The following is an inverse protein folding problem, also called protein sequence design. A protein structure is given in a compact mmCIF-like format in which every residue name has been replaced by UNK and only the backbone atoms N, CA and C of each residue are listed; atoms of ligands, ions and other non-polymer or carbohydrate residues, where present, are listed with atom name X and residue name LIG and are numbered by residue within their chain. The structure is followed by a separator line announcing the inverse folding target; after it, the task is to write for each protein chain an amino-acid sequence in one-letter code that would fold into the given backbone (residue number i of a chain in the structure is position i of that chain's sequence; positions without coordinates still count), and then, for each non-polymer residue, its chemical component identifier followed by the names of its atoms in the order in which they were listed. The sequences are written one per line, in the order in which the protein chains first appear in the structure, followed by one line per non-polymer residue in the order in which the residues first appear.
data_IF_569343373406
#
_entry.id   IF_569343373406
#
_cell.length_a   1.000
_cell.length_b   1.000
_cell.length_c   1.000
_cell.angle_alpha   90.00
_cell.angle_beta   90.00
_cell.angle_gamma   90.00
#
_symmetry.space_group_name_H-M   'P 1'
#
loop_
_entity.id
_entity.type
_entity.pdbx_description
1 polymer ?
#
# COMPACT_ATOMS: atom_id res chain seq x y z
N UNK A 1 11.18 -15.05 -17.31
CA UNK A 1 10.64 -13.93 -17.96
C UNK A 1 10.71 -13.16 -17.17
N UNK A 2 11.97 -12.35 -16.69
CA UNK A 2 12.05 -11.31 -15.70
C UNK A 2 11.49 -9.99 -16.26
N UNK A 3 10.09 -9.25 -16.10
CA UNK A 3 9.52 -8.66 -16.57
C UNK A 3 10.31 -7.19 -15.94
N UNK A 4 11.35 -6.22 -16.46
CA UNK A 4 12.12 -5.35 -15.95
C UNK A 4 10.33 -4.36 -15.26
N UNK A 5 11.02 -4.34 -14.00
CA UNK A 5 10.12 -3.19 -13.04
C UNK A 5 9.84 -1.70 -14.33
N UNK A 6 8.79 -1.04 -14.60
CA UNK A 6 8.54 -0.09 -15.36
C UNK A 6 9.50 1.09 -14.70
N UNK A 7 9.69 2.05 -15.07
CA UNK A 7 10.59 2.94 -14.21
C UNK A 7 9.45 3.90 -14.17
N UNK A 8 9.24 3.91 -12.63
CA UNK A 8 8.06 5.42 -12.14
C UNK A 8 8.71 6.69 -12.45
N UNK A 9 7.73 7.41 -12.37
CA UNK A 9 7.68 9.01 -12.84
C UNK A 9 7.59 9.57 -11.46
N UNK A 10 7.49 8.87 -10.24
CA UNK A 10 7.81 9.24 -9.11
C UNK A 10 8.99 8.82 -8.31
N UNK A 11 9.25 9.33 -7.36
CA UNK A 11 9.83 8.25 -5.80
C UNK A 11 9.32 8.01 -4.73
N UNK A 12 9.78 7.08 -4.18
CA UNK A 12 8.93 6.26 -3.58
C UNK A 12 9.84 5.75 -2.23
N UNK A 13 10.07 6.58 -1.04
CA UNK A 13 10.89 5.72 -0.21
C UNK A 13 10.44 4.98 1.21
N UNK A 14 9.23 5.39 1.14
CA UNK A 14 8.02 4.15 1.62
C UNK A 14 8.78 3.10 1.99
N UNK A 15 9.35 1.92 2.64
CA UNK A 15 10.06 0.81 1.84
C UNK A 15 8.58 -0.28 1.25
N UNK A 16 8.03 -0.78 2.43
CA UNK A 16 7.00 -1.55 2.41
C UNK A 16 5.72 -1.29 0.71
N UNK A 17 5.98 0.10 0.28
CA UNK A 17 5.01 0.95 -0.76
C UNK A 17 6.68 0.32 -1.91
N UNK A 18 7.40 0.81 -1.91
CA UNK A 18 8.05 0.54 -3.02
C UNK A 18 8.60 -1.10 -3.24
N UNK A 19 8.66 -1.62 -2.16
CA UNK A 19 8.66 -3.18 -2.35
C UNK A 19 7.36 -3.61 -3.15
N UNK A 20 6.18 -3.40 -2.46
CA UNK A 20 4.83 -3.54 -3.24
C UNK A 20 4.94 -3.23 -4.59
N UNK A 21 5.20 -2.24 -5.30
CA UNK A 21 5.47 -1.59 -6.78
C UNK A 21 6.23 -2.38 -7.36
N UNK A 22 7.38 -2.94 -6.50
CA UNK A 22 8.79 -3.44 -7.05
C UNK A 22 8.36 -4.63 -7.66
N UNK A 23 7.17 -5.24 -7.18
CA UNK A 23 6.90 -7.13 -7.15
C UNK A 23 5.49 -7.03 -8.00
N UNK A 24 5.20 -5.60 -7.75
CA UNK A 24 3.76 -5.79 -8.60
C UNK A 24 3.27 -4.61 -9.80
N UNK A 25 3.88 -4.93 -10.91
CA UNK A 25 4.16 -4.28 -12.40
C UNK A 25 2.46 -3.16 -12.88
N UNK A 26 1.43 -4.33 -12.71
CA UNK A 26 -0.21 -4.14 -12.60
C UNK A 26 -0.01 -2.63 -11.73
N UNK A 27 0.11 -2.68 -10.60
CA UNK A 27 0.28 -1.22 -9.24
C UNK A 27 0.82 -0.58 -9.72
N UNK A 28 2.56 -0.98 -9.95
CA UNK A 28 3.47 -0.06 -10.47
C UNK A 28 2.48 0.74 -12.01
N UNK A 29 2.09 0.88 -12.67
CA UNK A 29 1.14 1.07 -13.83
C UNK A 29 0.22 2.03 -13.48
N UNK A 30 -0.64 1.15 -12.76
CA UNK A 30 -1.56 1.95 -12.00
C UNK A 30 -1.51 3.39 -11.52
N UNK A 31 -0.39 3.01 -10.33
CA UNK A 31 -0.01 4.59 -9.88
C UNK A 31 0.94 5.58 -10.32
N UNK A 32 1.68 4.95 -12.00
CA UNK A 32 2.38 5.81 -12.76
C UNK A 32 1.39 6.31 -13.35
N UNK A 33 0.00 6.03 -13.81
CA UNK A 33 -1.15 6.88 -14.10
C UNK A 33 -2.14 7.96 -13.45
N UNK A 34 -1.65 7.71 -12.37
CA UNK A 34 -2.56 9.01 -11.20
C UNK A 34 -1.60 9.71 -10.52
N UNK A 35 -0.61 9.30 -10.17
CA UNK A 35 0.19 10.30 -9.33
C UNK A 35 1.40 11.16 -10.23
N UNK A 36 1.17 12.35 -9.90
CA UNK A 36 2.39 13.26 -10.39
C UNK A 36 3.64 12.92 -10.88
N UNK A 37 4.11 13.44 -11.66
CA UNK A 37 5.68 12.76 -11.77
C UNK A 37 6.68 13.99 -11.17
N UNK A 38 7.23 13.21 -10.63
CA UNK A 38 8.76 14.33 -9.99
C UNK A 38 7.94 13.95 -8.49
N UNK A 39 6.62 13.89 -7.99
CA UNK A 39 6.10 13.41 -6.22
C UNK A 39 6.83 12.43 -5.59
N UNK A 40 7.20 12.97 -4.18
CA UNK A 40 8.07 11.97 -3.71
C UNK A 40 7.09 11.19 -2.44
N UNK A 41 6.96 9.82 -2.46
CA UNK A 41 5.96 9.23 -1.19
C UNK A 41 7.32 8.48 -0.14
N UNK A 42 7.14 9.40 0.89
CA UNK A 42 8.03 9.32 1.81
C UNK A 42 7.04 8.35 3.07
N UNK A 43 6.22 8.69 2.81
CA UNK A 43 4.96 7.28 4.21
C UNK A 43 3.94 7.55 3.53
N UNK A 44 2.76 7.09 4.56
CA UNK A 44 1.66 6.46 3.78
C UNK A 44 1.02 7.79 4.19
N UNK A 45 1.20 8.81 4.70
CA UNK A 45 0.82 9.97 4.36
C UNK A 45 0.66 11.47 2.98
N UNK A 46 1.79 10.83 2.83
CA UNK A 46 1.81 11.75 1.76
C UNK A 46 1.44 10.86 0.53
N UNK A 47 1.51 9.49 0.97
CA UNK A 47 0.07 8.82 -0.29
C UNK A 47 -1.00 9.44 -0.23
N UNK A 48 -1.32 9.59 1.06
CA UNK A 48 -3.17 9.70 1.18
C UNK A 48 -3.36 11.21 0.33
N UNK A 49 -2.30 11.93 0.73
CA UNK A 49 -2.42 13.33 0.05
C UNK A 49 -2.42 13.82 -1.05
N UNK A 50 -1.15 12.78 -2.10
CA UNK A 50 -1.33 12.81 -3.27
C UNK A 50 -2.94 12.09 -3.95
N UNK A 51 -3.13 11.07 -3.18
CA UNK A 51 -4.52 10.51 -4.18
C UNK A 51 -5.95 11.31 -3.61
N UNK A 52 -6.12 12.20 -2.30
CA UNK A 52 -7.11 13.07 -2.01
C UNK A 52 -7.01 13.91 -3.18
N UNK A 53 -5.99 14.28 -3.84
CA UNK A 53 -5.99 15.48 -4.55
C UNK A 53 -6.75 15.20 -6.43
N UNK A 54 -7.73 16.05 -6.81
CA UNK A 54 -7.85 15.98 -7.87
C UNK A 54 -8.70 14.58 -8.57
N UNK A 55 -9.44 13.68 -7.53
CA UNK A 55 -10.14 12.43 -8.17
C UNK A 55 -9.05 11.43 -8.65
N UNK A 56 -7.78 11.51 -8.15
CA UNK A 56 -7.14 10.15 -8.35
C UNK A 56 -7.11 8.96 -7.94
N UNK A 57 -7.42 9.15 -6.71
CA UNK A 57 -8.33 7.76 -6.02
C UNK A 57 -9.18 7.21 -6.92
N UNK A 58 -10.18 8.09 -7.45
CA UNK A 58 -11.42 7.42 -8.19
C UNK A 58 -10.83 6.75 -9.72
N UNK A 59 -10.56 7.59 -10.40
CA UNK A 59 -9.34 7.33 -11.56
C UNK A 59 -8.69 6.26 -11.08
N UNK A 60 -7.75 5.46 -10.11
CA UNK A 60 -7.26 4.57 -9.53
C UNK A 60 -7.63 3.28 -9.64
N UNK A 61 -9.12 3.57 -9.21
CA UNK A 61 -10.13 2.44 -8.72
C UNK A 61 -10.64 1.76 -9.68
N UNK A 62 -11.22 2.97 -10.82
CA UNK A 62 -12.10 3.23 -11.88
C UNK A 62 -11.13 2.13 -13.01
N UNK A 63 -9.83 2.94 -13.06
CA UNK A 63 -9.19 2.45 -14.35
C UNK A 63 -8.19 0.72 -13.36
N UNK A 64 -8.38 0.42 -12.27
CA UNK A 64 -7.77 -0.57 -11.80
C UNK A 64 -8.27 -2.09 -11.92
N UNK A 65 -7.51 -2.77 -13.83
CA UNK A 65 -8.60 -4.40 -14.16
C UNK A 65 -7.19 -5.12 -13.52
N UNK A 66 -6.57 -5.13 -12.55
CA UNK A 66 -5.99 -5.89 -11.66
C UNK A 66 -6.56 -7.43 -11.62
N UNK A 67 -6.07 -8.63 -11.58
CA UNK A 67 -6.57 -9.58 -10.54
C UNK A 67 -7.04 -10.15 -9.45
N UNK A 68 -7.67 -10.90 -9.05
CA UNK A 68 -8.06 -10.79 -7.73
C UNK A 68 -6.78 -10.74 -6.21
N UNK A 69 -5.61 -11.44 -6.84
CA UNK A 69 -4.44 -11.25 -5.70
C UNK A 69 -3.74 -9.65 -5.96
N UNK A 70 -4.32 -8.89 -6.80
CA UNK A 70 -3.48 -7.52 -7.30
C UNK A 70 -4.52 -6.67 -6.34
N UNK A 71 -5.53 -6.94 -6.67
CA UNK A 71 -6.91 -6.11 -5.85
C UNK A 71 -6.79 -6.53 -4.41
N UNK A 72 -6.19 -7.34 -3.99
CA UNK A 72 -6.00 -7.72 -2.45
C UNK A 72 -5.08 -6.75 -1.80
N UNK A 73 -3.98 -7.20 -2.69
CA UNK A 73 -2.64 -6.27 -2.74
C UNK A 73 -3.15 -4.92 -2.49
N UNK A 74 -3.34 -4.22 -3.38
CA UNK A 74 -4.00 -2.68 -3.25
C UNK A 74 -4.91 -2.44 -2.47
N UNK A 75 -6.30 -3.13 -1.75
CA UNK A 75 -6.89 -2.80 -0.60
C UNK A 75 -6.33 -2.76 0.25
N UNK A 76 -5.19 -3.35 0.90
CA UNK A 76 -4.12 -3.28 1.36
C UNK A 76 -3.48 -2.28 1.81
N UNK A 77 -2.94 -1.62 0.42
CA UNK A 77 -1.66 -0.43 0.36
C UNK A 77 -2.93 0.97 0.63
N UNK A 78 -4.32 0.67 0.27
CA UNK A 78 -5.64 1.91 0.51
C UNK A 78 -5.93 1.78 2.25
N UNK A 79 -6.07 0.84 2.72
CA UNK A 79 -6.45 0.53 4.25
C UNK A 79 -4.96 1.34 4.97
N UNK A 80 -3.80 1.33 4.14
CA UNK A 80 -2.64 1.57 4.97
C UNK A 80 -2.57 3.60 4.35
N UNK A 81 -3.59 3.87 3.48
CA UNK A 81 -3.43 4.91 3.19
C UNK A 81 -4.89 6.21 3.42
N UNK A 82 -5.51 5.37 4.59
CA UNK A 82 -6.56 5.85 5.33
C UNK A 82 -7.62 5.95 4.13
N UNK A 83 -7.39 5.02 3.60
CA UNK A 83 -9.04 4.49 2.49
C UNK A 83 -9.48 3.22 2.45
N UNK A 84 -10.53 3.11 3.82
CA UNK A 84 -10.91 2.02 4.39
C UNK A 84 -11.77 1.54 4.02
N UNK A 85 -12.95 2.31 3.77
CA UNK A 85 -14.03 2.31 3.03
C UNK A 85 -13.99 2.10 1.46
N UNK A 86 -13.00 2.38 0.60
CA UNK A 86 -12.48 2.21 -0.39
C UNK A 86 -11.52 0.77 -0.56
N UNK A 87 -11.12 0.53 0.55
CA UNK A 87 -10.42 -1.00 0.09
C UNK A 87 -11.45 -1.72 0.58
N UNK A 88 -12.65 -1.80 1.11
CA UNK A 88 -13.24 -2.85 1.58
C UNK A 88 -14.52 -2.92 0.02
N UNK A 89 -14.52 -1.65 0.00
CA UNK A 89 -16.06 -1.47 -1.71
C UNK A 89 -14.84 -2.79 -2.94
N UNK A 90 -13.73 -2.40 -2.53
CA UNK A 90 -12.74 -3.42 -3.94
C UNK A 90 -12.37 -4.50 -3.43
N UNK A 91 -12.39 -4.92 -1.98
CA UNK A 91 -12.29 -6.43 -2.05
C UNK A 91 -13.28 -6.87 -0.38
N UNK A 92 -14.86 -6.75 -1.13
CA UNK A 92 -15.66 -6.66 -0.34
C UNK A 92 -15.45 -8.01 0.52
N UNK A 93 -15.62 -8.02 2.36
CA UNK A 93 -15.48 -9.10 2.81
C UNK A 93 -14.10 -9.72 3.86
N UNK A 94 -13.58 -9.10 2.42
CA UNK A 94 -11.72 -9.81 2.48
C UNK A 94 -11.67 -9.35 4.23
N UNK A 95 -11.63 -8.37 4.79
CA UNK A 95 -11.26 -7.87 6.19
C UNK A 95 -11.73 -8.17 7.01
N UNK A 96 -14.01 -8.62 6.61
CA UNK A 96 -14.60 -9.71 7.73
C UNK A 96 -14.38 -11.22 7.57
N UNK A 97 -14.30 -11.64 6.58
CA UNK A 97 -13.71 -12.96 6.17
C UNK A 97 -12.20 -14.18 6.70
N UNK A 98 -11.94 -13.09 7.75
CA UNK A 98 -10.75 -13.56 8.58
C UNK A 98 -10.61 -15.10 8.95
N UNK A 99 -12.03 -16.17 9.19
CA UNK A 99 -11.86 -16.99 9.63
C UNK A 99 -11.76 -17.96 8.41
N UNK A 100 -10.77 -17.71 7.29
CA UNK A 100 -10.15 -18.94 6.40
C UNK A 100 -9.04 -18.31 5.98
N UNK A 101 -8.23 -17.57 6.09
CA UNK A 101 -6.77 -17.32 6.01
C UNK A 101 -6.10 -18.17 6.51
N UNK A 102 -4.97 -18.63 5.77
CA UNK A 102 -3.86 -19.66 6.66
C UNK A 102 -3.24 -18.81 7.50
N UNK A 103 -2.76 -18.67 8.92
CA UNK A 103 -1.94 -18.42 9.94
C UNK A 103 -0.85 -17.69 8.94
N UNK A 104 0.33 -17.83 8.12
CA UNK A 104 1.32 -17.46 7.63
C UNK A 104 0.86 -16.24 6.55
N UNK A 105 -0.30 -16.11 5.97
CA UNK A 105 -0.77 -15.21 4.82
C UNK A 105 -1.59 -14.11 6.05
N UNK A 106 -2.30 -14.38 6.73
CA UNK A 106 -2.97 -13.84 8.11
C UNK A 106 -1.67 -12.79 8.26
N UNK A 107 -0.53 -13.26 9.04
CA UNK A 107 0.87 -12.98 9.65
C UNK A 107 1.01 -11.96 8.44
N UNK A 108 1.61 -12.09 7.25
CA UNK A 108 1.90 -11.35 6.15
C UNK A 108 1.32 -10.04 5.62
N UNK A 109 -0.14 -10.25 6.16
CA UNK A 109 -0.90 -9.02 5.98
C UNK A 109 -1.11 -8.24 7.25
N UNK A 110 -1.26 -8.60 8.33
CA UNK A 110 -0.71 -8.21 9.69
C UNK A 110 0.42 -7.49 9.56
N UNK A 111 1.45 -8.25 9.35
CA UNK A 111 2.51 -7.56 9.37
C UNK A 111 3.03 -6.48 8.26
N UNK A 112 1.88 -6.15 7.56
CA UNK A 112 2.14 -5.32 6.36
C UNK A 112 0.69 -4.26 7.27
N UNK A 113 -0.42 -4.70 8.01
CA UNK A 113 -1.13 -3.82 8.78
C UNK A 113 -0.48 -2.75 10.06
N UNK A 114 1.00 -3.75 10.14
CA UNK A 114 1.24 -3.15 11.81
C UNK A 114 3.01 -2.46 11.74
N UNK A 115 2.97 -2.32 10.07
CA UNK A 115 4.71 -1.31 9.93
C UNK A 115 3.91 0.34 11.12
N UNK A 116 4.75 0.32 12.35
CA UNK A 116 4.54 1.38 13.09
C UNK A 116 3.77 0.98 14.53
N UNK A 117 4.11 0.21 15.34
CA UNK A 117 4.03 0.37 16.83
C UNK A 117 5.84 0.27 17.77
N UNK A 118 6.30 0.95 16.61
CA UNK A 118 7.63 1.08 17.32
C UNK A 118 7.94 2.50 17.68
N UNK A 119 6.83 2.97 18.48
CA UNK A 119 7.27 4.49 19.02
C UNK A 119 7.74 4.52 20.09
N UNK A 120 8.54 4.68 20.32
CA UNK A 120 8.86 4.93 21.92
C UNK A 120 8.42 4.65 23.40
N UNK A 121 9.62 3.73 23.93
CA UNK A 121 9.66 3.09 24.76
C UNK A 121 11.14 3.72 25.39
N UNK A 122 11.26 5.31 25.82
CA UNK A 122 12.57 5.79 26.34
C UNK A 122 12.05 5.32 27.51
N UNK A 123 14.03 5.63 27.95
CA UNK A 123 14.53 5.40 29.35
C UNK A 123 14.33 4.24 30.38
N UNK A 124 15.95 3.58 30.86
CA UNK A 124 16.44 4.60 31.78
C UNK A 124 18.23 3.71 32.19
N UNK A 125 19.07 4.11 32.32
CA UNK A 125 19.75 2.99 33.51
C UNK A 125 21.42 3.13 33.11
N UNK A 126 21.83 4.45 33.63
CA UNK A 126 23.27 4.87 33.54
C UNK A 126 24.12 3.39 34.40
N UNK A 127 25.14 3.64 34.56
CA UNK A 127 26.65 2.89 35.59
C UNK A 127 26.52 1.31 35.16
N UNK A 128 28.15 1.05 34.40
CA UNK A 128 29.45 1.92 34.91
C UNK A 128 30.64 1.17 34.32
#
# INVERSE_FOLDING_TARGET
MIIASPALPFTVEQPLFAAVLAHNATLARAFAAVLPAGAVVRDWHDLTDLLGDADRLDTLLGNFLGNKSERLVLACVLMKADYAAQADALMPRVFTTWGGIDARNRALVLDMLEGLDDGDGLFEGETV
#
